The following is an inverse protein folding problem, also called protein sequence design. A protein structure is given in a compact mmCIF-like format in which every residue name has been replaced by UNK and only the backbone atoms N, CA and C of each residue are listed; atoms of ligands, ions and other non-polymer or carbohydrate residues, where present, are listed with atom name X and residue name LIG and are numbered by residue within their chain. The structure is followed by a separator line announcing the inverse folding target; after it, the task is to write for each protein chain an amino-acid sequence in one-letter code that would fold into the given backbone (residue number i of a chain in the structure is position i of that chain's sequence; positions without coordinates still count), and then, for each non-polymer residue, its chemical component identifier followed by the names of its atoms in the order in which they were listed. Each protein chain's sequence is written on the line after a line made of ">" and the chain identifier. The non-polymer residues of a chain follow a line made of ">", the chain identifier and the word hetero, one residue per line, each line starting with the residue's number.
data_IF_183005460327
#
_entry.id   IF_183005460327
#
_cell.length_a   1.000
_cell.length_b   1.000
_cell.length_c   1.000
_cell.angle_alpha   90.00
_cell.angle_beta   90.00
_cell.angle_gamma   90.00
#
_symmetry.space_group_name_H-M   'P 1'
#
loop_
_entity.id
_entity.type
_entity.pdbx_description
1 polymer ?
#
# COMPACT_ATOMS: atom_id res chain seq x y z
N UNK A 1 12.95 5.60 -9.50
CA UNK A 1 12.99 6.11 -7.94
C UNK A 1 11.44 5.34 -7.50
N UNK A 2 10.75 4.75 -8.17
CA UNK A 2 9.44 4.28 -7.41
C UNK A 2 10.36 2.54 -7.05
N UNK A 3 11.24 2.25 -7.41
CA UNK A 3 11.79 1.06 -7.11
C UNK A 3 12.82 1.00 -5.68
N UNK A 4 12.82 2.47 -5.32
CA UNK A 4 13.62 2.29 -3.96
C UNK A 4 12.39 2.20 -2.74
N UNK A 5 11.29 2.83 -3.28
CA UNK A 5 10.10 2.86 -2.04
C UNK A 5 9.43 1.60 -1.88
N UNK A 6 9.27 0.87 -2.98
CA UNK A 6 8.81 -0.51 -2.95
C UNK A 6 9.84 -1.39 -2.38
N UNK A 7 10.68 -1.11 -2.33
CA UNK A 7 11.89 -2.20 -1.49
C UNK A 7 11.37 -2.40 -0.11
N UNK A 8 11.30 -1.69 0.59
CA UNK A 8 10.24 -1.28 1.98
C UNK A 8 9.21 -2.08 2.56
N UNK A 9 8.11 -2.67 0.88
CA UNK A 9 7.37 -3.08 1.37
C UNK A 9 7.70 -4.55 1.32
N UNK A 10 8.83 -4.82 0.49
CA UNK A 10 8.76 -6.42 0.45
C UNK A 10 9.34 -7.01 1.54
N UNK A 11 8.66 -6.74 2.65
CA UNK A 11 9.67 -7.36 3.57
C UNK A 11 8.58 -8.26 4.42
N UNK A 12 7.13 -8.35 3.99
CA UNK A 12 6.03 -9.26 5.08
C UNK A 12 4.99 -9.62 3.77
N UNK A 13 5.74 -10.60 3.08
CA UNK A 13 5.35 -11.81 2.50
C UNK A 13 6.11 -13.36 3.13
N UNK A 14 5.68 -14.15 3.68
CA UNK A 14 6.35 -15.29 4.29
C UNK A 14 7.78 -14.88 5.31
N UNK A 15 7.82 -14.74 6.36
CA UNK A 15 8.57 -14.44 7.42
C UNK A 15 10.27 -15.38 6.61
N UNK A 16 9.90 -16.61 6.32
CA UNK A 16 11.20 -17.11 5.43
C UNK A 16 11.39 -16.69 3.93
N UNK A 17 10.81 -15.86 3.29
CA UNK A 17 11.16 -15.36 2.22
C UNK A 17 11.90 -14.14 2.75
N UNK A 18 11.37 -13.28 3.55
CA UNK A 18 12.12 -12.44 3.74
C UNK A 18 13.67 -12.68 4.58
N UNK A 19 13.73 -14.22 5.20
CA UNK A 19 14.77 -14.71 5.64
C UNK A 19 15.79 -15.19 4.95
N UNK A 20 15.55 -15.34 4.27
CA UNK A 20 16.55 -15.72 2.23
C UNK A 20 17.22 -14.74 1.59
N UNK A 21 16.35 -13.28 2.01
CA UNK A 21 17.37 -12.43 1.82
C UNK A 21 18.74 -12.19 2.87
N UNK A 22 18.84 -12.22 3.89
CA UNK A 22 20.06 -12.12 4.45
C UNK A 22 20.89 -13.60 4.17
N UNK A 23 22.23 -13.43 4.10
CA UNK A 23 22.98 -14.48 4.15
C UNK A 23 23.04 -16.17 4.66
N UNK A 24 21.69 -16.31 5.10
CA UNK A 24 21.37 -17.56 5.63
C UNK A 24 21.04 -18.69 4.58
N UNK A 25 21.87 -19.60 4.02
CA UNK A 25 21.11 -20.61 2.74
C UNK A 25 20.12 -21.85 3.15
N UNK A 26 19.91 -21.90 4.34
CA UNK A 26 18.82 -22.36 5.21
C UNK A 26 17.97 -22.05 6.39
N UNK A 27 16.74 -22.25 6.40
CA UNK A 27 16.09 -21.54 7.39
C UNK A 27 15.38 -22.82 8.56
N UNK A 28 15.90 -22.27 9.85
CA UNK A 28 15.55 -23.10 10.92
C UNK A 28 14.18 -22.20 11.57
N UNK A 29 13.32 -23.61 12.57
CA UNK A 29 11.61 -23.16 12.18
C UNK A 29 11.60 -23.89 13.88
N UNK A 30 11.48 -23.15 15.03
CA UNK A 30 11.01 -23.81 16.13
C UNK A 30 9.30 -23.09 16.61
N UNK A 31 9.45 -21.98 17.03
CA UNK A 31 7.79 -21.47 17.30
C UNK A 31 7.04 -21.55 16.51
N UNK A 32 7.08 -21.27 15.56
CA UNK A 32 5.58 -21.55 14.47
C UNK A 32 5.64 -23.23 14.70
N UNK A 33 6.46 -24.34 14.56
CA UNK A 33 5.56 -25.72 14.78
C UNK A 33 5.65 -25.36 16.50
N UNK A 34 5.66 -24.85 17.33
CA UNK A 34 5.28 -25.13 19.17
C UNK A 34 3.62 -24.64 18.51
N UNK A 35 3.42 -23.84 17.72
CA UNK A 35 1.84 -22.97 17.64
C UNK A 35 1.04 -23.59 16.95
N UNK A 36 1.59 -24.94 16.08
CA UNK A 36 0.94 -25.46 15.12
C UNK A 36 1.76 -27.01 15.34
N UNK A 37 2.14 -27.18 14.68
CA UNK A 37 2.47 -28.76 13.93
C UNK A 37 3.36 -29.22 12.83
N UNK A 38 3.79 -30.16 12.67
CA UNK A 38 4.84 -30.56 11.00
C UNK A 38 4.48 -30.29 10.09
N UNK A 39 3.24 -30.17 9.51
CA UNK A 39 2.40 -30.18 8.13
C UNK A 39 2.52 -28.54 7.57
N UNK A 40 3.07 -27.53 8.90
CA UNK A 40 3.18 -26.18 8.08
C UNK A 40 4.36 -26.13 7.05
N UNK A 41 5.17 -27.39 7.02
CA UNK A 41 5.88 -27.40 6.01
C UNK A 41 6.21 -27.92 4.47
N UNK A 42 4.43 -27.93 4.07
CA UNK A 42 3.72 -28.05 3.23
C UNK A 42 3.50 -26.88 2.88
N UNK A 43 3.20 -26.22 3.41
CA UNK A 43 2.56 -24.32 2.91
C UNK A 43 3.90 -23.43 2.88
N UNK A 44 4.89 -24.24 3.52
CA UNK A 44 6.15 -23.61 3.64
C UNK A 44 7.24 -23.63 2.24
N UNK A 45 6.67 -24.93 1.55
CA UNK A 45 7.32 -25.44 0.34
C UNK A 45 6.50 -25.35 -0.66
N UNK A 46 4.82 -25.13 -0.62
CA UNK A 46 4.50 -24.26 -1.88
C UNK A 46 4.21 -22.77 -2.01
N UNK A 47 4.22 -21.98 -0.90
CA UNK A 47 4.64 -20.85 -0.81
C UNK A 47 6.06 -20.33 -1.31
N UNK A 48 6.48 -21.31 -1.04
CA UNK A 48 8.06 -20.61 -1.46
C UNK A 48 8.07 -20.88 -3.44
N UNK A 49 7.57 -21.98 -3.66
CA UNK A 49 7.21 -22.00 -5.17
C UNK A 49 6.19 -21.29 -5.59
N UNK A 50 5.29 -20.99 -5.33
CA UNK A 50 4.31 -20.00 -5.82
C UNK A 50 5.78 -18.38 -5.92
N UNK A 51 6.11 -18.05 -4.58
CA UNK A 51 6.91 -16.55 -4.91
C UNK A 51 8.04 -16.77 -5.56
N UNK A 52 8.83 -17.77 -6.18
CA UNK A 52 9.48 -18.23 -6.79
C UNK A 52 8.69 -18.18 -8.07
N UNK A 53 7.76 -18.13 -8.46
CA UNK A 53 7.46 -18.69 -10.24
C UNK A 53 6.69 -17.12 -10.03
N UNK A 54 5.71 -16.41 -9.13
CA UNK A 54 5.51 -15.53 -9.48
C UNK A 54 6.63 -14.24 -10.03
N UNK A 55 7.55 -14.56 -10.00
CA UNK A 55 8.88 -13.49 -9.89
C UNK A 55 9.34 -13.73 -12.12
N UNK A 56 8.77 -14.92 -12.34
CA UNK A 56 8.49 -15.12 -13.76
C UNK A 56 7.56 -14.65 -14.64
N UNK A 57 6.77 -14.17 -13.69
CA UNK A 57 5.17 -13.70 -14.79
C UNK A 57 5.25 -12.26 -15.01
N UNK A 58 5.28 -12.04 -15.95
CA UNK A 58 5.25 -10.16 -16.42
C UNK A 58 4.08 -9.55 -16.03
N UNK A 59 2.82 -10.23 -15.97
CA UNK A 59 1.64 -9.57 -16.00
C UNK A 59 0.89 -9.44 -14.35
N UNK A 60 2.21 -9.75 -13.54
CA UNK A 60 1.58 -9.48 -12.08
C UNK A 60 2.72 -9.42 -11.41
N UNK A 61 3.61 -8.41 -12.25
CA UNK A 61 5.02 -7.68 -11.31
C UNK A 61 4.29 -6.44 -9.96
N UNK A 62 3.36 -6.00 -10.67
CA UNK A 62 2.26 -4.97 -9.54
C UNK A 62 1.90 -5.66 -8.11
N UNK A 63 1.88 -7.15 -8.40
CA UNK A 63 1.73 -7.99 -6.78
C UNK A 63 3.18 -7.63 -6.03
N UNK A 64 2.56 -7.50 -4.68
CA UNK A 64 3.59 -7.81 -3.62
C UNK A 64 3.34 -9.95 -3.74
N UNK A 65 4.63 -10.29 -3.95
CA UNK A 65 4.05 -11.72 -3.84
C UNK A 65 3.03 -12.52 -4.24
N UNK A 66 2.33 -13.10 -3.11
CA UNK A 66 1.10 -13.97 -3.53
C UNK A 66 -0.18 -12.60 -3.41
N UNK A 67 0.21 -11.39 -3.10
CA UNK A 67 -0.64 -10.34 -2.89
C UNK A 67 -0.92 -9.39 -3.87
N UNK A 68 -2.20 -9.59 -4.66
CA UNK A 68 -2.52 -8.50 -5.83
C UNK A 68 -2.27 -7.03 -5.34
N UNK A 69 -2.27 -6.65 -6.20
CA UNK A 69 -2.22 -4.91 -6.13
C UNK A 69 -3.43 -4.80 -5.44
N UNK A 70 -3.45 -3.69 -4.09
CA UNK A 70 -4.84 -3.57 -3.52
C UNK A 70 -6.13 -2.05 -4.28
N UNK A 71 -7.37 -2.88 -4.74
CA UNK A 71 -7.61 -1.69 -5.67
C UNK A 71 -8.71 -1.49 -4.70
N UNK A 72 -9.23 0.16 -4.77
CA UNK A 72 -10.40 0.79 -4.00
C UNK A 72 -11.44 -0.20 -3.76
N UNK A 73 -11.55 -0.47 -2.83
CA UNK A 73 -12.56 -1.12 -2.49
C UNK A 73 -13.28 -1.08 -1.03
N UNK A 74 -14.59 -1.28 -0.39
CA UNK A 74 -15.51 -1.06 0.72
C UNK A 74 -15.67 -2.77 0.99
N UNK A 75 -15.56 -2.60 2.42
CA UNK A 75 -15.98 -4.21 2.81
C UNK A 75 -15.49 -5.41 1.74
N UNK A 76 -13.81 -5.35 1.20
CA UNK A 76 -13.98 -5.98 0.21
C UNK A 76 -14.37 -6.46 -1.28
N UNK A 77 -15.80 -5.81 -1.44
CA UNK A 77 -15.87 -5.34 -2.28
C UNK A 77 -15.32 -4.14 -3.25
N UNK A 78 -14.67 -4.08 -4.69
CA UNK A 78 -14.57 -3.03 -5.28
C UNK A 78 -15.72 -2.12 -5.36
N UNK A 79 -15.22 -0.61 -5.10
CA UNK A 79 -15.22 0.62 -5.16
C UNK A 79 -16.27 1.02 -6.77
N UNK A 80 -17.30 1.56 -7.43
CA UNK A 80 -17.71 1.54 -8.77
C UNK A 80 -17.23 2.88 -9.08
N UNK A 81 -16.17 2.63 -10.35
CA UNK A 81 -16.06 3.89 -11.02
C UNK A 81 -16.85 4.76 -11.47
N UNK A 82 -17.30 5.13 -10.99
CA UNK A 82 -18.46 6.36 -11.71
C UNK A 82 -18.28 8.07 -11.14
N UNK A 83 -17.89 8.50 -12.53
CA UNK A 83 -17.78 9.74 -12.77
C UNK A 83 -18.33 10.70 -11.56
N UNK A 84 -19.73 10.28 -11.19
CA UNK A 84 -20.65 11.33 -10.70
C UNK A 84 -20.53 10.78 -9.06
N UNK A 85 -19.63 9.68 -9.04
CA UNK A 85 -19.09 9.52 -7.28
C UNK A 85 -17.52 9.91 -7.08
N UNK A 86 -17.07 9.20 -7.69
CA UNK A 86 -15.33 9.68 -7.50
C UNK A 86 -15.16 11.49 -7.00
N UNK A 87 -14.72 11.73 -6.06
CA UNK A 87 -14.08 13.03 -5.57
C UNK A 87 -15.95 14.07 -5.17
N UNK A 88 -16.78 13.11 -4.70
CA UNK A 88 -17.83 14.35 -3.94
C UNK A 88 -17.81 13.83 -2.96
N UNK A 89 -16.88 13.13 -2.12
CA UNK A 89 -16.71 13.50 -0.62
C UNK A 89 -18.00 12.62 -0.15
N UNK A 90 -18.72 11.37 -0.24
CA UNK A 90 -19.78 10.73 -0.29
C UNK A 90 -19.06 9.79 0.95
N UNK A 91 -19.09 9.54 2.35
CA UNK A 91 -19.01 8.40 2.97
C UNK A 91 -19.83 7.48 2.83
N UNK A 92 -19.87 6.10 3.08
CA UNK A 92 -20.47 4.98 3.34
C UNK A 92 -21.54 4.99 4.56
N UNK A 93 -22.21 6.05 5.07
CA UNK A 93 -23.05 6.39 6.09
C UNK A 93 -24.37 7.26 6.30
N UNK A 94 -25.15 7.54 6.82
CA UNK A 94 -26.24 8.87 6.84
C UNK A 94 -26.79 8.83 5.83
N UNK A 95 -26.56 10.04 5.56
CA UNK A 95 -28.10 10.63 4.00
C UNK A 95 -26.38 10.78 3.15
N UNK A 96 -25.60 9.95 3.56
CA UNK A 96 -24.47 10.18 2.01
C UNK A 96 -24.22 9.38 1.39
N UNK A 97 -24.46 8.09 2.65
CA UNK A 97 -25.40 6.41 1.60
C UNK A 97 -26.02 6.51 0.95
N UNK A 98 -26.92 7.02 1.17
CA UNK A 98 -28.71 7.15 0.25
C UNK A 98 -28.04 8.12 -0.73
N UNK A 99 -27.49 8.76 -1.02
CA UNK A 99 -27.03 9.47 -1.71
C UNK A 99 -26.32 8.81 -2.76
N UNK A 100 -25.29 7.67 -2.60
CA UNK A 100 -24.33 6.95 -3.53
C UNK A 100 -24.98 5.85 -4.02
N UNK A 101 -26.37 5.45 -2.69
CA UNK A 101 -27.24 4.53 -3.44
C UNK A 101 -28.27 4.86 -4.40
N UNK A 102 -28.31 6.22 -4.83
CA UNK A 102 -29.44 6.74 -5.55
C UNK A 102 -28.61 6.51 -6.85
N UNK A 103 -27.48 7.40 -6.81
CA UNK A 103 -26.32 7.50 -8.17
C UNK A 103 -26.14 6.31 -8.62
N UNK A 104 -25.67 5.19 -8.18
CA UNK A 104 -25.30 3.87 -8.14
C UNK A 104 -26.73 3.27 -8.85
N UNK A 105 -27.69 3.35 -8.85
CA UNK A 105 -29.13 2.97 -8.90
C UNK A 105 -29.02 3.91 -10.56
N UNK A 106 -29.23 4.80 -10.81
CA UNK A 106 -29.24 5.33 -11.47
C UNK A 106 -28.26 5.64 -12.51
N UNK A 107 -26.64 5.31 -12.43
CA UNK A 107 -26.19 4.29 -13.09
C UNK A 107 -26.34 2.84 -13.67
N UNK A 108 -26.71 2.08 -12.80
CA UNK A 108 -27.05 1.15 -13.08
C UNK A 108 -28.57 0.81 -14.72
N UNK A 109 -29.13 1.93 -14.39
CA UNK A 109 -30.28 2.18 -15.22
C UNK A 109 -29.62 2.91 -16.95
N UNK A 110 -28.95 3.76 -16.87
CA UNK A 110 -28.46 4.34 -17.67
C UNK A 110 -27.63 2.90 -18.77
N UNK A 111 -26.97 2.17 -17.97
CA UNK A 111 -26.33 0.96 -18.00
C UNK A 111 -27.24 0.02 -18.97
N UNK A 112 -28.40 -0.11 -18.18
CA UNK A 112 -28.97 -1.08 -19.24
C UNK A 112 -29.56 -0.67 -19.98
N UNK A 113 -30.03 0.52 -20.59
CA UNK A 113 -30.47 1.40 -21.46
C UNK A 113 -29.24 1.41 -22.93
N UNK A 114 -27.87 1.11 -22.69
CA UNK A 114 -26.86 1.22 -23.37
C UNK A 114 -26.45 0.04 -23.67
N UNK A 115 -27.29 -1.31 -23.26
CA UNK A 115 -26.80 -2.35 -23.52
C UNK A 115 -26.58 -3.00 -25.17
N UNK A 116 -25.00 -2.98 -24.77
CA UNK A 116 -24.40 -3.86 -25.92
C UNK A 116 -23.94 -5.36 -25.72
N UNK A 117 -24.22 -6.29 -26.54
CA UNK A 117 -24.17 -7.80 -26.27
C UNK A 117 -22.59 -7.62 -25.94
N UNK A 118 -21.85 -7.97 -24.70
CA UNK A 118 -20.51 -7.99 -24.22
C UNK A 118 -20.40 -9.44 -24.41
N UNK A 119 -19.27 -9.68 -25.30
CA UNK A 119 -18.91 -11.15 -25.05
C UNK A 119 -17.78 -11.37 -24.20
N UNK A 120 -17.55 -12.03 -23.18
CA UNK A 120 -16.68 -12.76 -22.47
C UNK A 120 -15.59 -13.06 -23.02
N UNK A 121 -15.14 -12.13 -22.19
CA UNK A 121 -12.66 -12.70 -22.76
C UNK A 121 -12.63 -13.99 -22.88
N UNK A 122 -11.90 -14.38 -23.68
CA UNK A 122 -11.29 -15.63 -23.90
C UNK A 122 -10.21 -15.80 -22.60
N UNK A 123 -10.03 -16.39 -21.78
CA UNK A 123 -9.24 -16.90 -20.66
C UNK A 123 -7.84 -17.27 -21.20
N UNK A 124 -7.16 -16.45 -21.10
CA UNK A 124 -5.59 -17.22 -21.63
C UNK A 124 -4.78 -17.12 -20.51
N UNK A 125 -3.87 -17.80 -20.16
CA UNK A 125 -3.42 -18.49 -19.19
C UNK A 125 -1.77 -17.73 -19.17
N UNK A 126 -1.15 -17.20 -17.92
CA UNK A 126 -0.10 -16.62 -18.44
C UNK A 126 1.34 -17.78 -18.13
N UNK A 127 2.36 -17.52 -18.81
CA UNK A 127 3.33 -18.23 -19.20
C UNK A 127 4.64 -17.17 -18.66
N UNK A 128 5.78 -18.18 -18.13
CA UNK A 128 6.77 -17.61 -17.45
C UNK A 128 7.84 -17.06 -18.93
N UNK A 129 7.84 -15.79 -18.63
CA UNK A 129 8.96 -14.80 -19.95
C UNK A 129 10.42 -15.04 -19.30
N UNK A 130 10.56 -15.39 -18.11
CA UNK A 130 11.78 -15.36 -17.65
C UNK A 130 12.35 -16.79 -17.53
N UNK A 131 13.68 -16.63 -16.59
CA UNK A 131 13.86 -18.42 -15.77
C UNK A 131 13.26 -18.10 -14.62
N UNK A 132 12.73 -18.77 -14.08
CA UNK A 132 12.03 -19.25 -12.92
C UNK A 132 13.59 -19.23 -11.68
N UNK A 133 13.81 -18.22 -10.79
CA UNK A 133 14.78 -18.14 -10.04
C UNK A 133 14.97 -19.03 -8.78
N UNK A 134 16.43 -20.05 -8.68
CA UNK A 134 16.40 -20.52 -7.91
C UNK A 134 16.78 -19.93 -6.83
N UNK A 135 17.19 -20.63 -5.49
CA UNK A 135 17.09 -20.26 -3.86
C UNK A 135 18.63 -19.31 -3.86
N UNK A 136 19.67 -19.82 -4.77
CA UNK A 136 20.93 -19.10 -4.67
C UNK A 136 20.84 -17.98 -5.58
N UNK A 137 19.86 -17.65 -6.25
CA UNK A 137 19.78 -16.32 -7.28
C UNK A 137 18.79 -15.30 -6.23
N UNK A 138 18.51 -15.57 -4.79
CA UNK A 138 17.62 -14.84 -4.68
C UNK A 138 18.35 -14.06 -3.01
N UNK A 139 19.14 -15.42 -2.68
CA UNK A 139 19.97 -14.90 -1.27
C UNK A 139 20.55 -13.64 -1.91
N UNK A 140 20.82 -12.90 -0.61
CA UNK A 140 21.48 -11.55 -0.39
C UNK A 140 20.76 -10.39 -1.22
N UNK A 141 19.67 -10.57 -2.26
CA UNK A 141 19.57 -9.59 -2.85
C UNK A 141 18.90 -8.05 -2.30
N UNK A 142 18.43 -8.42 -0.80
CA UNK A 142 18.20 -7.01 -0.17
C UNK A 142 19.23 -6.29 0.49
N UNK A 143 20.41 -7.05 0.51
CA UNK A 143 21.52 -6.12 0.96
C UNK A 143 21.89 -4.93 0.10
N UNK A 144 21.94 -4.75 -0.85
CA UNK A 144 22.06 -3.62 -1.44
C UNK A 144 21.18 -2.48 -1.31
N UNK A 145 20.25 -2.45 -0.47
CA UNK A 145 18.93 -1.59 -0.02
C UNK A 145 19.95 -1.07 1.21
N UNK A 146 20.18 -1.92 2.49
CA UNK A 146 21.19 -1.76 3.50
C UNK A 146 22.40 -1.35 3.32
N UNK A 147 22.28 0.08 4.37
CA UNK A 147 22.98 1.16 4.60
C UNK A 147 23.39 1.48 5.67
N UNK A 148 24.31 3.25 5.61
CA UNK A 148 24.37 3.80 6.96
C UNK A 148 23.44 4.85 6.81
N UNK A 149 22.77 5.82 8.19
CA UNK A 149 21.95 6.56 7.81
C UNK A 149 22.43 7.74 6.88
N UNK A 150 23.74 7.54 6.22
CA UNK A 150 24.15 9.06 5.64
C UNK A 150 24.03 8.58 4.71
N UNK A 151 23.69 7.74 3.67
CA UNK A 151 23.31 6.78 2.39
C UNK A 151 22.18 7.33 2.15
N UNK A 152 21.31 7.25 2.79
CA UNK A 152 20.12 8.05 2.70
C UNK A 152 19.55 9.04 2.37
N UNK A 153 18.95 9.50 1.33
CA UNK A 153 18.01 10.47 0.69
C UNK A 153 17.48 11.22 2.00
N UNK A 154 18.17 12.58 2.21
CA UNK A 154 17.45 13.56 2.98
C UNK A 154 16.84 14.14 2.04
N UNK A 155 16.32 14.61 0.59
CA UNK A 155 16.07 15.26 -0.61
C UNK A 155 14.94 15.16 -0.65
N UNK A 156 14.92 13.53 -1.13
CA UNK A 156 13.95 12.70 -1.86
C UNK A 156 12.50 12.73 -0.28
N UNK A 157 11.68 13.51 -0.41
CA UNK A 157 10.93 12.99 0.54
C UNK A 157 9.71 12.50 0.39
N UNK A 158 8.89 11.98 1.38
CA UNK A 158 7.29 11.92 0.85
C UNK A 158 6.68 12.57 1.77
N UNK A 159 5.40 12.48 0.83
CA UNK A 159 3.69 12.94 1.83
C UNK A 159 3.19 11.28 1.79
N UNK A 160 1.80 11.60 3.14
CA UNK A 160 0.81 10.88 2.98
C UNK A 160 0.06 11.57 2.25
N UNK A 161 -0.93 10.20 1.38
CA UNK A 161 -1.94 10.72 0.41
C UNK A 161 -2.76 9.29 0.37
N UNK A 162 -4.60 9.98 1.17
CA UNK A 162 -5.58 9.17 1.29
C UNK A 162 -6.54 8.79 0.46
N UNK A 163 -6.84 7.68 0.42
CA UNK A 163 -7.81 7.36 -0.72
C UNK A 163 -9.38 7.35 -0.22
N UNK A 164 -9.50 8.60 -0.38
CA UNK A 164 -11.32 8.28 0.17
C UNK A 164 -12.53 7.62 0.61
N UNK A 165 -12.00 6.93 -0.82
CA UNK A 165 -13.38 5.92 -1.04
C UNK A 165 -12.68 4.14 -0.76
N UNK A 166 -11.81 4.04 0.23
CA UNK A 166 -11.10 2.86 0.96
C UNK A 166 -11.47 3.52 2.52
N UNK A 167 -11.35 4.72 2.79
CA UNK A 167 -11.77 5.34 4.43
C UNK A 167 -13.22 5.02 4.91
N UNK A 168 -12.73 4.38 5.84
CA UNK A 168 -13.62 4.29 7.02
C UNK A 168 -13.98 4.89 8.05
N UNK A 169 -13.24 6.02 7.82
CA UNK A 169 -13.83 7.39 8.52
C UNK A 169 -13.80 6.90 10.43
N UNK A 170 -12.50 6.31 10.54
CA UNK A 170 -12.18 5.79 12.24
C UNK A 170 -11.54 6.95 12.56
N UNK A 171 -10.84 7.71 12.37
CA UNK A 171 -9.85 9.15 12.45
C UNK A 171 -8.75 8.99 13.06
N UNK A 172 -8.20 7.52 13.46
CA UNK A 172 -7.13 7.13 13.68
C UNK A 172 -5.83 7.70 12.89
N UNK A 173 -5.57 8.32 11.68
CA UNK A 173 -4.57 8.66 11.33
C UNK A 173 -4.61 9.73 11.77
N UNK A 174 -6.09 10.91 11.82
CA UNK A 174 -5.79 11.91 12.63
C UNK A 174 -5.22 12.44 13.80
N UNK A 175 -5.79 11.60 14.94
CA UNK A 175 -5.60 11.50 16.46
C UNK A 175 -3.92 11.21 16.35
N UNK A 176 -3.35 10.23 15.49
CA UNK A 176 -2.03 9.64 15.23
C UNK A 176 -1.05 10.79 15.02
N UNK A 177 -1.69 11.86 14.03
CA UNK A 177 -0.62 12.74 13.69
C UNK A 177 -1.09 13.84 14.63
N UNK A 178 -2.02 14.18 15.20
CA UNK A 178 -2.12 15.36 16.54
C UNK A 178 -0.88 14.62 17.52
N UNK A 179 -1.65 13.51 18.00
CA UNK A 179 -0.88 12.99 19.70
C UNK A 179 0.90 12.94 19.24
N UNK A 180 1.09 12.26 18.32
CA UNK A 180 2.36 11.82 18.09
C UNK A 180 3.15 11.95 16.68
N UNK A 181 2.79 13.18 16.36
CA UNK A 181 3.12 14.00 14.88
C UNK A 181 3.23 15.30 14.52
N UNK A 182 2.81 16.14 13.57
CA UNK A 182 2.71 17.32 13.41
C UNK A 182 1.39 17.77 12.83
N UNK A 183 0.18 17.48 13.14
CA UNK A 183 -0.77 18.27 13.15
C UNK A 183 -1.49 18.38 12.06
N UNK A 184 -0.80 17.26 10.84
CA UNK A 184 -0.70 18.08 9.71
C UNK A 184 -2.38 17.37 8.60
N UNK A 185 -2.92 17.01 8.97
CA UNK A 185 -4.37 16.16 8.91
C UNK A 185 -5.92 17.15 9.19
N UNK A 186 -6.56 17.17 8.31
CA UNK A 186 -8.04 18.13 8.55
C UNK A 186 -8.66 16.67 8.98
N UNK A 187 -9.43 16.56 9.38
CA UNK A 187 -10.79 15.54 9.88
C UNK A 187 -12.47 16.15 9.24
N UNK A 188 -12.62 15.83 9.01
CA UNK A 188 -14.05 17.15 8.57
C UNK A 188 -15.07 16.41 9.90
N UNK A 189 -16.02 17.49 10.01
CA UNK A 189 -16.64 16.80 11.15
C UNK A 189 -18.07 16.45 10.75
N UNK A 190 -18.34 16.61 9.95
CA UNK A 190 -19.70 15.90 9.26
C UNK A 190 -19.59 14.74 8.32
N UNK A 191 -18.40 14.87 7.48
CA UNK A 191 -17.95 13.43 6.53
C UNK A 191 -17.16 12.60 7.30
N UNK A 192 -16.29 13.06 8.37
CA UNK A 192 -15.32 12.32 8.89
C UNK A 192 -14.43 11.83 8.12
N UNK A 193 -14.04 12.39 7.02
CA UNK A 193 -12.80 12.35 5.63
C UNK A 193 -12.01 12.96 6.09
N UNK A 194 -10.61 12.02 5.89
CA UNK A 194 -9.15 12.73 6.48
C UNK A 194 -8.89 13.04 5.07
N UNK A 195 -8.39 15.30 5.73
CA UNK A 195 -7.36 15.44 4.21
C UNK A 195 -5.70 15.81 4.97
N UNK A 196 -4.88 15.42 3.97
CA UNK A 196 -3.84 15.87 4.77
C UNK A 196 -3.30 17.46 3.71
N UNK A 197 -2.81 17.45 4.74
CA UNK A 197 -1.87 19.07 4.32
C UNK A 197 -0.83 19.37 3.86
N UNK A 198 -0.03 20.43 3.27
CA UNK A 198 1.15 20.29 3.19
C UNK A 198 2.11 20.56 3.94
N UNK A 199 1.53 20.96 5.81
CA UNK A 199 2.44 20.55 6.47
C UNK A 199 2.80 19.10 6.80
N UNK A 200 2.73 18.77 6.05
CA UNK A 200 2.79 17.01 6.08
C UNK A 200 4.50 16.64 6.14
N UNK A 201 5.10 16.20 6.94
CA UNK A 201 6.46 15.57 6.94
C UNK A 201 6.94 14.44 6.61
N UNK A 202 5.93 13.79 6.09
CA UNK A 202 6.36 12.25 5.53
C UNK A 202 6.58 11.34 6.56
N UNK A 203 6.78 11.31 8.28
CA UNK A 203 6.90 10.59 9.41
C UNK A 203 5.95 9.21 8.79
N UNK A 204 5.19 8.93 7.98
CA UNK A 204 4.47 7.47 7.89
C UNK A 204 3.29 6.96 9.14
N UNK A 205 3.70 7.53 10.08
CA UNK A 205 2.83 6.95 11.62
C UNK A 205 1.66 6.89 10.94
N UNK A 206 0.66 7.73 10.37
CA UNK A 206 -0.73 7.21 9.92
C UNK A 206 -0.97 6.42 8.84
N UNK A 207 0.20 5.92 7.77
CA UNK A 207 0.23 4.83 7.39
C UNK A 207 0.48 3.38 8.12
N UNK A 208 0.78 3.38 9.15
CA UNK A 208 1.09 2.27 9.89
C UNK A 208 -0.11 1.66 11.45
N UNK A 209 -0.77 3.00 11.25
CA UNK A 209 -2.15 2.84 12.23
C UNK A 209 -3.48 2.36 11.55
N UNK A 210 -3.40 2.66 9.96
CA UNK A 210 -4.83 3.16 9.29
C UNK A 210 -5.07 1.31 9.18
N UNK A 211 -6.34 1.28 9.43
CA UNK A 211 -6.94 -0.28 9.85
C UNK A 211 -7.15 -0.74 8.54
N UNK A 212 -7.26 0.24 7.13
CA UNK A 212 -7.29 -0.77 5.77
C UNK A 212 -5.87 -0.20 5.08
N UNK A 213 -5.43 -1.27 4.67
CA UNK A 213 -4.29 -1.89 3.66
C UNK A 213 -4.70 -1.17 2.52
N UNK A 214 -3.54 -0.73 2.27
CA UNK A 214 -3.12 0.80 1.29
C UNK A 214 -4.38 1.84 1.04
N UNK A 215 -5.07 2.03 1.88
CA UNK A 215 -5.80 3.26 2.13
C UNK A 215 -5.03 4.64 2.22
N UNK A 216 -3.72 4.37 2.40
CA UNK A 216 -2.88 5.45 2.70
C UNK A 216 -1.57 4.98 2.10
N UNK A 217 -0.89 5.80 0.78
CA UNK A 217 -0.06 5.90 0.32
C UNK A 217 1.01 6.95 0.47
N UNK A 218 2.51 6.55 0.24
CA UNK A 218 3.08 7.25 0.40
C UNK A 218 3.46 7.97 -0.94
N UNK A 219 3.36 9.10 -1.22
CA UNK A 219 3.92 9.73 -2.78
C UNK A 219 5.07 11.21 -2.44
N UNK A 220 6.22 10.98 -3.48
CA UNK A 220 6.73 11.57 -3.69
C UNK A 220 6.28 13.49 -3.38
N UNK A 221 6.78 14.11 -2.70
CA UNK A 221 6.87 15.41 -2.33
C UNK A 221 6.85 16.34 -4.16
N UNK A 222 5.78 17.03 -4.05
CA UNK A 222 6.08 18.01 -5.47
C UNK A 222 6.70 18.98 -4.87
N UNK A 223 6.73 19.58 -3.49
CA UNK A 223 6.84 21.16 -3.15
C UNK A 223 8.49 20.73 -2.43
N UNK A 224 8.97 21.50 -2.49
CA UNK A 224 10.33 22.09 -1.27
C UNK A 224 10.43 20.94 0.30
N UNK A 225 10.88 20.68 0.35
CA UNK A 225 10.78 20.50 1.99
C UNK A 225 11.65 21.50 3.03
N UNK A 226 11.09 21.63 3.89
CA UNK A 226 11.57 22.54 4.73
C UNK A 226 11.18 22.36 6.20
N UNK A 227 12.57 21.63 7.11
CA UNK A 227 12.04 21.13 8.30
C UNK A 227 11.78 22.47 9.49
N UNK A 228 10.68 22.05 10.23
CA UNK A 228 10.59 22.85 11.23
C UNK A 228 10.98 22.89 12.35
N UNK A 229 11.74 24.12 12.87
CA UNK A 229 12.97 24.50 12.98
C UNK A 229 12.51 24.46 14.73
N UNK A 230 11.34 25.34 14.53
CA UNK A 230 10.95 26.00 16.13
C UNK A 230 11.36 27.42 15.91
N UNK A 231 12.57 27.15 16.33
CA UNK A 231 13.00 28.68 16.59
C UNK A 231 13.86 29.11 14.98
N UNK A 232 13.91 30.40 15.17
CA UNK A 232 15.06 31.26 13.83
C UNK A 232 16.22 30.30 14.34
N UNK A 233 17.36 30.15 13.23
CA UNK A 233 18.63 29.27 12.99
C UNK A 233 19.43 30.84 13.75
N UNK A 234 19.90 30.86 14.72
CA UNK A 234 21.04 32.26 15.03
C UNK A 234 21.98 32.69 13.71
N UNK A 235 22.36 31.36 12.91
CA UNK A 235 23.72 31.74 12.12
C UNK A 235 22.30 31.41 10.86
N UNK A 236 22.61 32.83 10.18
CA UNK A 236 23.02 33.01 8.69
C UNK A 236 23.69 31.95 7.87
N UNK A 237 23.00 31.03 7.69
CA UNK A 237 24.37 30.58 6.93
C UNK A 237 25.14 30.68 5.71
N UNK A 238 26.51 31.00 5.91
CA UNK A 238 27.42 31.51 5.21
C UNK A 238 27.49 31.16 4.13
N UNK A 239 27.17 31.55 2.87
CA UNK A 239 26.78 31.20 1.55
C UNK A 239 27.99 30.37 1.30
#
# INVERSE_FOLDING_TARGET
>A
MRRKIEAVHVMVELTGWAACQPPGGHQQVCSAIQNQDFTVIEDYCTGLKALLYLKSIEELQDWDGQSPATVSHQKGKPVPHIADLVGKKLPSFGPYLELRKKIIAENKIKLKEQSRAFSPPERKLFIPKRPIPAIKDVIGKALQYLGTFGELSNIEHVVAMIDEEMCINCGKCYMTCNDSGYQAIQFDPETHLPTITDTCTGCTLCLSVCPIIDCIKMVSRTTPYVPKRGLPLAVNPVC
#
